data_IF_890976435370
#
_entry.id   IF_890976435370
#
_cell.length_a   1.000
_cell.length_b   1.000
_cell.length_c   1.000
_cell.angle_alpha   90.00
_cell.angle_beta   90.00
_cell.angle_gamma   90.00
#
_symmetry.space_group_name_H-M   'P 1'
#
loop_
_entity.id
_entity.type
_entity.pdbx_description
1 polymer ?
#
# COMPACT_ATOMS: atom_id res chain seq x y z
N UNK A 1 17.01 -8.97 -2.03
CA UNK A 1 15.93 -9.37 -0.72
C UNK A 1 15.65 -7.75 -0.41
N UNK A 2 16.43 -6.50 -0.04
CA UNK A 2 15.87 -4.87 -0.49
C UNK A 2 15.34 -4.38 -1.40
N UNK A 3 15.74 -5.25 -2.35
CA UNK A 3 14.40 -4.77 -3.56
C UNK A 3 13.36 -5.07 -4.00
N UNK A 4 12.87 -5.72 -2.89
CA UNK A 4 11.37 -6.48 -2.91
C UNK A 4 10.93 -6.01 -1.73
N UNK A 5 11.89 -6.06 -0.25
CA UNK A 5 11.24 -5.76 0.86
C UNK A 5 10.92 -4.33 0.87
N UNK A 6 12.08 -3.27 0.19
CA UNK A 6 11.52 -1.77 0.66
C UNK A 6 10.30 -1.73 -0.16
N UNK A 7 9.79 -1.80 -1.28
CA UNK A 7 8.56 -1.42 -1.85
C UNK A 7 7.18 -2.08 -1.45
N UNK A 8 7.92 -3.40 -0.67
CA UNK A 8 6.56 -4.22 0.08
C UNK A 8 6.48 -3.27 1.21
N UNK A 9 7.21 -3.09 2.24
CA UNK A 9 7.18 -2.38 3.67
C UNK A 9 6.53 -0.67 3.39
N UNK A 10 6.80 -0.01 2.29
CA UNK A 10 6.37 1.23 1.60
C UNK A 10 4.59 1.00 1.22
N UNK A 11 4.42 -0.09 0.51
CA UNK A 11 3.23 -0.24 -0.13
C UNK A 11 2.25 -0.64 1.37
N UNK A 12 2.68 -1.13 2.05
CA UNK A 12 2.14 -1.66 3.34
C UNK A 12 1.41 -0.08 4.21
N UNK A 13 2.67 0.77 4.35
CA UNK A 13 2.33 2.09 4.69
C UNK A 13 1.10 2.84 4.34
N UNK A 14 1.64 2.99 3.06
CA UNK A 14 0.69 3.41 2.13
C UNK A 14 -0.66 3.34 2.00
N UNK A 15 -1.17 1.69 1.84
CA UNK A 15 -2.36 1.02 1.97
C UNK A 15 -3.09 1.58 3.55
N UNK A 16 -2.27 0.84 4.47
CA UNK A 16 -2.90 1.37 6.58
C UNK A 16 -3.05 2.80 6.08
N UNK A 17 -2.38 3.99 5.95
CA UNK A 17 -2.41 5.10 5.67
C UNK A 17 -4.13 5.70 5.58
N UNK A 18 -3.87 5.12 4.06
CA UNK A 18 -4.90 5.50 3.32
C UNK A 18 -6.20 5.69 4.21
N UNK A 19 -6.55 3.86 4.59
CA UNK A 19 -7.53 3.92 4.84
C UNK A 19 -8.06 4.50 6.51
N UNK A 20 -6.19 4.18 7.18
CA UNK A 20 -6.94 5.34 8.43
C UNK A 20 -7.04 6.80 8.46
N UNK A 21 -6.76 7.43 7.24
CA UNK A 21 -7.45 8.69 6.52
C UNK A 21 -9.12 8.77 6.10
N UNK A 22 -9.37 7.68 5.29
CA UNK A 22 -11.14 7.28 5.53
C UNK A 22 -11.49 7.76 6.70
N UNK A 23 -11.34 6.74 7.32
CA UNK A 23 -11.76 6.59 8.36
C UNK A 23 -11.29 7.64 9.93
N UNK A 24 -10.46 8.43 9.83
CA UNK A 24 -10.31 8.87 11.05
C UNK A 24 -11.24 10.19 11.26
N UNK A 25 -11.86 10.34 12.38
CA UNK A 25 -12.71 11.11 12.48
C UNK A 25 -12.00 12.96 12.62
N UNK A 26 -10.92 12.93 13.23
CA UNK A 26 -10.16 13.85 13.68
C UNK A 26 -9.38 14.59 12.42
N UNK A 27 -9.60 15.87 11.87
CA UNK A 27 -8.82 16.42 10.64
C UNK A 27 -7.66 16.68 11.17
N UNK A 28 -7.51 17.25 11.95
CA UNK A 28 -5.77 17.73 12.30
C UNK A 28 -5.44 16.24 12.72
N UNK A 29 -5.89 15.45 13.07
CA UNK A 29 -4.48 13.88 12.98
C UNK A 29 -4.81 13.27 12.00
N UNK A 30 -5.47 13.47 11.42
CA UNK A 30 -5.58 13.01 9.78
C UNK A 30 -4.54 13.56 8.86
N UNK A 31 -4.40 14.97 9.27
CA UNK A 31 -3.63 16.01 8.37
C UNK A 31 -2.35 16.00 9.19
N UNK A 32 -1.90 15.82 10.31
CA UNK A 32 -0.61 15.71 10.90
C UNK A 32 -0.02 14.19 10.74
N UNK A 33 -0.63 13.10 11.53
CA UNK A 33 -0.24 11.68 11.82
C UNK A 33 0.02 11.31 9.88
N UNK A 34 -1.43 11.21 9.33
CA UNK A 34 -0.94 10.07 7.74
C UNK A 34 -0.42 10.76 6.79
N UNK A 35 -0.54 12.31 6.59
CA UNK A 35 0.05 12.80 5.55
C UNK A 35 1.50 12.58 5.80
N UNK A 36 2.33 13.36 7.13
CA UNK A 36 4.00 12.73 7.30
C UNK A 36 4.08 11.27 7.12
N UNK A 37 3.31 10.50 7.48
CA UNK A 37 3.44 8.95 7.39
C UNK A 37 3.74 8.35 5.45
N UNK A 38 2.36 9.23 4.35
CA UNK A 38 2.51 8.71 3.51
C UNK A 38 3.87 9.65 2.83
N UNK A 39 3.83 10.89 3.03
CA UNK A 39 5.48 11.77 2.67
C UNK A 39 6.35 10.43 2.97
N UNK A 40 6.83 10.11 4.28
CA UNK A 40 7.71 9.06 4.53
C UNK A 40 7.53 7.92 3.89
N UNK A 41 7.06 7.62 3.53
CA UNK A 41 6.68 5.92 2.68
C UNK A 41 7.10 6.63 1.22
N UNK A 42 6.90 7.63 1.04
CA UNK A 42 7.59 7.90 -0.57
C UNK A 42 9.02 8.32 -0.27
N UNK A 43 9.45 9.31 0.36
CA UNK A 43 10.84 9.36 0.76
C UNK A 43 11.59 7.80 0.36
N UNK A 44 10.96 6.59 1.28
CA UNK A 44 11.74 5.60 1.61
C UNK A 44 11.96 4.98 -0.10
N UNK A 45 10.52 5.00 -1.10
CA UNK A 45 10.25 4.23 -1.48
C UNK A 45 11.70 5.06 -2.80
N UNK A 46 11.76 6.43 -2.50
CA UNK A 46 12.57 7.13 -3.15
C UNK A 46 14.43 6.80 -3.15
N UNK A 47 14.80 6.52 -2.06
CA UNK A 47 15.71 5.95 -1.69
C UNK A 47 16.00 4.30 -2.04
N UNK A 48 14.81 3.95 -2.35
CA UNK A 48 14.93 2.55 -2.18
C UNK A 48 15.39 2.06 -3.89
N UNK A 49 14.79 3.03 -4.96
CA UNK A 49 15.07 3.18 -6.15
C UNK A 49 16.30 3.03 -6.50
N UNK A 50 17.63 3.89 -5.71
CA UNK A 50 19.04 3.30 -5.73
C UNK A 50 19.54 1.21 -6.41
N UNK A 51 18.17 1.08 -5.68
CA UNK A 51 18.65 -0.05 -5.89
C UNK A 51 17.43 -0.97 -6.65
N UNK A 52 16.57 -0.61 -7.52
CA UNK A 52 15.32 -1.28 -7.94
C UNK A 52 14.89 -0.29 -8.85
N UNK A 53 14.33 -1.06 -9.80
CA UNK A 53 14.05 -0.35 -11.14
C UNK A 53 12.48 -0.22 -10.74
N UNK A 54 12.41 1.49 -11.25
CA UNK A 54 11.00 2.59 -10.96
C UNK A 54 9.80 1.75 -11.40
N UNK A 55 9.53 1.03 -12.42
CA UNK A 55 8.53 0.12 -12.66
C UNK A 55 8.53 -1.02 -11.95
N UNK A 56 9.05 -1.74 -11.51
CA UNK A 56 8.88 -2.92 -10.80
C UNK A 56 9.19 -2.43 -9.29
N UNK A 57 9.91 -1.20 -8.48
CA UNK A 57 9.46 -1.28 -7.23
C UNK A 57 7.83 -0.59 -7.76
N UNK A 58 7.55 0.63 -8.16
CA UNK A 58 5.91 1.47 -8.13
C UNK A 58 5.10 0.19 -8.35
N UNK A 59 5.41 -0.77 -8.92
CA UNK A 59 4.25 -1.53 -9.23
C UNK A 59 3.78 -2.21 -8.06
N UNK A 60 4.99 -2.76 -7.27
CA UNK A 60 5.10 -3.69 -6.17
C UNK A 60 4.54 -3.02 -4.88
N UNK A 61 4.70 -1.87 -4.62
CA UNK A 61 4.05 -1.08 -3.84
C UNK A 61 2.15 -0.65 -4.55
N UNK A 62 2.10 -0.02 -5.18
CA UNK A 62 1.16 -0.29 -4.98
C UNK A 62 -0.55 -1.48 -5.00
N UNK A 63 0.54 -2.57 -5.29
CA UNK A 63 -0.11 -4.01 -5.25
C UNK A 63 -0.06 -4.14 -3.73
N UNK A 64 0.80 -3.88 -3.36
CA UNK A 64 0.73 -4.07 -1.38
C UNK A 64 -0.19 -3.11 -0.83
N UNK A 65 -0.23 -1.50 -1.26
CA UNK A 65 -0.84 -0.76 -0.97
C UNK A 65 -2.68 -1.30 -0.91
N UNK A 66 -2.79 -1.56 -1.87
CA UNK A 66 -4.09 -1.99 -2.34
C UNK A 66 -4.31 -3.41 -1.70
N UNK A 67 -3.51 -4.17 -1.56
CA UNK A 67 -3.74 -5.35 -0.34
C UNK A 67 -3.81 -5.01 0.85
N UNK A 68 -2.78 -4.20 1.16
CA UNK A 68 -3.05 -4.11 2.93
C UNK A 68 -4.48 -2.91 3.15
N UNK A 69 -4.91 -2.07 1.91
CA UNK A 69 -6.06 -1.24 1.99
C UNK A 69 -7.49 -2.31 2.30
N UNK A 70 -7.08 -2.88 1.87
CA UNK A 70 -8.37 -4.32 1.43
C UNK A 70 -8.06 -5.44 2.98
N UNK A 71 -7.14 -5.52 3.55
CA UNK A 71 -7.34 -6.04 4.55
C UNK A 71 -7.58 -5.23 5.57
N UNK A 72 -7.11 -3.97 5.49
CA UNK A 72 -7.32 -2.91 7.05
C UNK A 72 -8.54 -2.64 7.05
N UNK A 73 -9.06 -2.53 5.88
CA UNK A 73 -10.94 -1.97 5.65
C UNK A 73 -11.48 -3.29 6.24
N UNK A 74 -11.37 -4.77 5.80
CA UNK A 74 -12.00 -5.37 6.44
C UNK A 74 -11.77 -6.08 7.89
N UNK A 75 -10.98 -6.04 8.22
CA UNK A 75 -10.40 -6.79 9.52
C UNK A 75 -10.69 -5.54 10.31
N UNK A 76 -10.08 -4.44 10.03
CA UNK A 76 -10.32 -2.97 11.32
C UNK A 76 -12.06 -2.24 11.37
N UNK A 77 -12.16 -2.55 9.79
CA UNK A 77 -13.12 -1.30 9.95
C UNK A 77 -14.58 -2.29 9.38
N UNK A 78 -13.99 -3.68 9.33
CA UNK A 78 -15.55 -4.79 9.11
C UNK A 78 -16.21 -4.31 7.75
N UNK A 79 -15.08 -3.54 6.94
CA UNK A 79 -16.03 -3.02 5.51
C UNK A 79 -16.22 -4.49 4.69
N UNK A 80 -17.40 -5.13 4.57
CA UNK A 80 -18.03 -6.01 3.45
C UNK A 80 -17.15 -5.85 1.92
N UNK A 81 -16.31 -6.74 1.55
CA UNK A 81 -15.50 -6.95 0.44
C UNK A 81 -16.65 -7.35 -0.50
N UNK A 82 -16.82 -6.90 -1.47
CA UNK A 82 -18.02 -7.21 -2.80
C UNK A 82 -17.04 -8.59 -3.07
N UNK A 83 -17.36 -9.30 -4.25
CA UNK A 83 -16.98 -10.45 -4.70
C UNK A 83 -16.01 -9.59 -5.63
N UNK A 84 -16.21 -8.67 -6.52
CA UNK A 84 -15.39 -8.23 -7.77
C UNK A 84 -14.50 -7.39 -7.10
N UNK A 85 -14.17 -6.73 -5.56
CA UNK A 85 -13.32 -6.73 -4.61
C UNK A 85 -12.42 -7.42 -4.59
N UNK A 86 -12.58 -8.54 -3.93
CA UNK A 86 -12.00 -9.69 -3.62
C UNK A 86 -11.32 -10.32 -4.82
N UNK A 87 -11.88 -10.09 -6.31
CA UNK A 87 -11.32 -10.90 -7.84
C UNK A 87 -10.13 -9.85 -7.51
N UNK A 88 -10.17 -8.55 -7.65
CA UNK A 88 -9.65 -7.45 -7.99
C UNK A 88 -7.98 -7.44 -7.02
N UNK A 89 -8.42 -7.87 -6.11
CA UNK A 89 -7.19 -8.33 -5.54
C UNK A 89 -6.22 -9.27 -5.64
N UNK A 90 -7.21 -10.57 -5.71
CA UNK A 90 -6.31 -11.56 -6.37
C UNK A 90 -5.54 -11.38 -7.88
N UNK A 91 -6.31 -11.01 -8.74
CA UNK A 91 -5.84 -10.56 -10.28
C UNK A 91 -4.24 -9.32 -9.72
N UNK A 92 -4.19 -8.40 -8.86
CA UNK A 92 -3.68 -7.34 -8.36
C UNK A 92 -1.98 -8.37 -8.23
N UNK A 93 -2.28 -9.36 -6.96
CA UNK A 93 -1.15 -10.35 -6.27
C UNK A 93 -0.58 -11.05 -7.38
N UNK A 94 -1.17 -11.69 -8.63
CA UNK A 94 -1.19 -12.67 -9.70
C UNK A 94 -0.43 -11.57 -10.38
N UNK A 95 -0.75 -10.28 -10.84
CA UNK A 95 0.16 -9.62 -11.64
C UNK A 95 1.33 -9.10 -11.15
N UNK A 96 1.30 -9.12 -10.10
CA UNK A 96 2.67 -8.62 -9.47
C UNK A 96 3.63 -9.48 -9.06
N UNK A 97 3.36 -10.93 -9.30
CA UNK A 97 3.89 -12.64 -9.20
C UNK A 97 4.67 -12.11 -10.57
N UNK A 98 4.06 -12.24 -11.87
CA UNK A 98 3.99 -12.47 -12.80
C UNK A 98 5.23 -10.95 -13.11
N UNK A 99 5.17 -9.92 -13.15
CA UNK A 99 6.18 -8.48 -12.59
C UNK A 99 7.56 -9.17 -12.01
N UNK A 100 7.35 -9.91 -11.15
CA UNK A 100 8.51 -10.35 -10.21
C UNK A 100 9.00 -11.74 -10.60
N UNK A 101 8.53 -12.49 -11.41
CA UNK A 101 9.24 -13.77 -12.31
C UNK A 101 10.19 -13.26 -13.38
#
# INVERSE_FOLDING_TARGET
MLEVLMPLTVGLIWGSTNVGMKYHPNKMHKFLAFFFLNQFASILLMCGFKHTRLSKGVAIANATALLASALTSSCIYHEKMGLCGFIGVILICAGTGLLNS
#
